data_IF_720753374482
#
_entry.id   IF_720753374482
#
_cell.length_a   1.000
_cell.length_b   1.000
_cell.length_c   1.000
_cell.angle_alpha   90.00
_cell.angle_beta   90.00
_cell.angle_gamma   90.00
#
_symmetry.space_group_name_H-M   'P 1'
#
loop_
_entity.id
_entity.type
_entity.pdbx_description
1 polymer ?
#
# COMPACT_ATOMS: atom_id res chain seq x y z
N UNK A 1 -0.77 12.37 -5.30
CA UNK A 1 -1.84 12.77 -4.30
C UNK A 1 -2.94 11.91 -4.66
N UNK A 2 -3.84 11.87 -2.96
CA UNK A 2 -4.52 10.64 -2.87
C UNK A 2 -5.50 11.37 -3.03
N UNK A 3 -6.62 11.14 -3.82
CA UNK A 3 -8.14 11.33 -3.57
C UNK A 3 -9.05 10.34 -2.64
N UNK A 4 -9.62 11.04 -1.76
CA UNK A 4 -10.49 9.81 -0.83
C UNK A 4 -11.76 10.00 -0.96
N UNK A 5 -11.77 10.83 -1.81
CA UNK A 5 -13.55 10.38 -2.20
C UNK A 5 -13.83 9.42 -3.03
N UNK A 6 -12.69 9.30 -4.23
CA UNK A 6 -12.86 8.18 -5.50
C UNK A 6 -12.04 7.31 -5.52
N UNK A 7 -11.22 7.50 -4.19
CA UNK A 7 -9.89 6.12 -4.31
C UNK A 7 -8.93 6.57 -5.51
N UNK A 8 -8.41 7.23 -5.72
CA UNK A 8 -7.88 7.72 -6.82
C UNK A 8 -6.71 8.11 -6.41
N UNK A 9 -5.63 7.95 -7.21
CA UNK A 9 -4.04 8.61 -6.81
C UNK A 9 -3.88 9.07 -8.29
N UNK A 10 -2.68 10.63 -8.25
CA UNK A 10 -2.20 10.61 -9.33
C UNK A 10 -0.86 10.24 -9.48
N UNK A 11 0.01 9.80 -10.49
CA UNK A 11 0.91 9.17 -10.54
C UNK A 11 1.39 9.62 -11.88
N UNK A 12 2.73 10.76 -11.89
CA UNK A 12 2.78 11.61 -12.90
C UNK A 12 2.07 12.23 -14.19
N UNK A 13 0.90 12.90 -13.24
CA UNK A 13 -0.46 13.37 -14.04
C UNK A 13 -1.41 12.46 -14.49
N UNK A 14 -1.09 11.13 -14.15
CA UNK A 14 -1.74 9.85 -14.80
C UNK A 14 -3.04 9.85 -13.16
N UNK A 15 -4.38 9.25 -13.56
CA UNK A 15 -4.94 9.07 -12.58
C UNK A 15 -5.35 7.60 -12.76
N UNK A 16 -5.23 7.21 -11.54
CA UNK A 16 -5.42 5.66 -11.14
C UNK A 16 -6.02 5.20 -10.20
N UNK A 17 -7.07 4.35 -10.57
CA UNK A 17 -8.28 4.12 -9.89
C UNK A 17 -7.93 2.99 -9.03
N UNK A 18 -7.90 2.66 -7.79
CA UNK A 18 -7.98 1.46 -7.06
C UNK A 18 -8.82 1.28 -6.24
N UNK A 19 -8.85 -0.11 -5.83
CA UNK A 19 -10.21 -0.67 -4.98
C UNK A 19 -9.92 -0.12 -3.71
N UNK A 20 -10.81 -0.17 -2.83
CA UNK A 20 -11.06 0.06 -1.26
C UNK A 20 -9.90 -0.19 -0.57
N UNK A 21 -9.53 -1.39 -0.99
CA UNK A 21 -8.49 -2.01 0.02
C UNK A 21 -6.81 -1.93 -0.47
N UNK A 22 -6.94 -1.65 -1.86
CA UNK A 22 -5.92 -1.18 -2.85
C UNK A 22 -5.75 0.53 -1.82
N UNK A 23 -6.54 1.21 -1.88
CA UNK A 23 -6.67 2.35 -1.40
C UNK A 23 -6.02 2.43 -0.08
N UNK A 24 -6.80 2.18 0.91
CA UNK A 24 -6.01 1.96 2.05
C UNK A 24 -5.08 1.73 2.69
N UNK A 25 -4.50 0.51 1.93
CA UNK A 25 -2.95 0.20 1.74
C UNK A 25 -2.23 0.90 1.71
N UNK A 26 -2.03 2.01 0.29
CA UNK A 26 -1.45 2.95 0.21
C UNK A 26 -1.45 3.82 0.78
N UNK A 27 -2.93 4.24 1.27
CA UNK A 27 -2.76 5.30 2.77
C UNK A 27 -2.45 5.34 3.65
N UNK A 28 -2.15 3.85 3.87
CA UNK A 28 -1.15 3.84 5.74
C UNK A 28 0.21 3.85 4.96
N UNK A 29 0.68 3.37 3.87
CA UNK A 29 2.05 3.66 3.68
C UNK A 29 2.42 4.90 3.54
N UNK A 30 1.38 6.08 2.94
CA UNK A 30 1.80 7.34 2.68
C UNK A 30 1.86 7.75 3.81
N UNK A 31 0.62 7.67 5.10
CA UNK A 31 0.62 8.70 6.02
C UNK A 31 2.21 8.44 6.82
N UNK A 32 2.90 7.11 6.00
CA UNK A 32 3.46 6.67 7.55
C UNK A 32 4.63 6.74 6.96
N UNK A 33 5.41 7.62 5.63
CA UNK A 33 6.40 7.47 4.80
C UNK A 33 7.89 6.91 5.58
N UNK A 34 8.41 6.06 4.92
CA UNK A 34 9.60 5.55 5.36
C UNK A 34 9.48 4.29 6.64
N UNK A 35 8.49 3.88 6.96
CA UNK A 35 8.11 3.01 8.13
C UNK A 35 7.57 1.83 7.33
N UNK A 36 8.37 0.28 7.99
CA UNK A 36 8.02 -0.81 7.19
C UNK A 36 7.09 -1.04 8.02
N UNK A 37 5.99 -1.94 7.01
CA UNK A 37 4.83 -2.66 8.15
C UNK A 37 5.23 -4.03 7.23
N UNK A 38 5.17 -4.70 8.68
CA UNK A 38 4.84 -6.40 8.72
C UNK A 38 3.61 -6.76 7.60
N UNK A 39 3.59 -7.69 7.29
CA UNK A 39 2.00 -8.46 6.62
C UNK A 39 1.21 -8.56 7.56
N UNK A 40 1.23 -8.85 8.77
CA UNK A 40 0.69 -8.57 9.93
C UNK A 40 0.28 -7.39 10.29
N UNK A 41 0.97 -6.63 10.04
CA UNK A 41 0.34 -4.92 11.02
C UNK A 41 -0.12 -4.63 9.75
N UNK A 42 -0.21 -5.01 9.07
CA UNK A 42 -1.22 -4.49 6.90
C UNK A 42 -2.65 -4.89 7.45
N UNK A 43 -2.56 -6.55 8.01
CA UNK A 43 -3.94 -7.13 8.49
C UNK A 43 -4.83 -6.29 9.17
N UNK A 44 -3.92 -6.23 10.66
CA UNK A 44 -4.39 -5.64 11.57
C UNK A 44 -5.36 -4.10 11.35
N UNK A 45 -4.54 -3.42 10.61
CA UNK A 45 -4.74 -2.10 10.40
C UNK A 45 -5.70 -1.96 9.50
N UNK A 46 -5.74 -2.59 8.07
CA UNK A 46 -7.01 -2.64 7.04
C UNK A 46 -8.24 -3.75 7.41
N UNK A 47 -7.48 -4.87 7.48
CA UNK A 47 -9.28 -5.69 7.95
C UNK A 47 -9.16 -6.41 9.42
N UNK A 48 -8.52 -5.53 10.25
CA UNK A 48 -9.08 -5.65 11.83
C UNK A 48 -8.24 -7.17 12.12
N UNK A 49 -8.56 -7.19 13.42
CA UNK A 49 -8.14 -8.49 13.83
C UNK A 49 -9.20 -9.78 14.24
N UNK A 50 -10.44 -9.17 13.55
CA UNK A 50 -10.62 -10.72 12.99
C UNK A 50 -10.94 -11.72 11.98
N UNK A 51 -9.73 -10.85 11.25
CA UNK A 51 -9.71 -11.34 9.40
C UNK A 51 -9.07 -12.78 9.88
N UNK A 52 -9.48 -14.00 9.78
CA UNK A 52 -9.25 -15.08 10.12
C UNK A 52 -8.57 -15.90 8.39
N UNK A 53 -8.36 -15.11 7.68
CA UNK A 53 -8.17 -16.20 6.42
C UNK A 53 -6.24 -15.78 6.29
N UNK A 54 -6.07 -15.89 5.32
CA UNK A 54 -4.62 -16.43 4.72
C UNK A 54 -4.24 -14.75 4.86
N UNK A 55 -2.78 -14.76 5.43
CA UNK A 55 -2.44 -13.48 5.35
C UNK A 55 -1.78 -13.10 4.03
N UNK A 56 -1.39 -14.23 2.79
CA UNK A 56 -0.63 -13.43 1.62
C UNK A 56 -1.81 -12.72 0.82
N UNK A 57 -3.25 -12.80 1.26
CA UNK A 57 -4.40 -12.03 0.73
C UNK A 57 -3.36 -10.16 0.64
N UNK A 58 -2.47 -9.89 1.69
CA UNK A 58 -1.94 -8.66 1.60
C UNK A 58 -0.71 -8.38 0.13
N UNK A 59 0.00 -9.62 0.24
CA UNK A 59 1.08 -10.03 -0.74
C UNK A 59 0.27 -9.37 -2.41
N UNK A 60 -1.08 -10.30 -2.57
CA UNK A 60 -1.84 -10.10 -3.71
C UNK A 60 -2.01 -8.53 -3.86
N UNK A 61 -2.57 -7.95 -2.86
CA UNK A 61 -3.11 -6.50 -2.84
C UNK A 61 -1.47 -5.62 -3.38
N UNK A 62 -0.79 -6.11 -2.56
CA UNK A 62 0.65 -5.42 -3.06
C UNK A 62 0.87 -5.05 -4.09
N UNK A 63 0.66 -6.57 -4.57
CA UNK A 63 1.25 -6.85 -6.21
C UNK A 63 0.63 -6.31 -7.08
N UNK A 64 -1.12 -6.38 -6.80
CA UNK A 64 -1.84 -5.42 -7.61
C UNK A 64 -2.05 -3.66 -7.45
N UNK A 65 -1.63 -3.30 -6.62
CA UNK A 65 -1.48 -1.85 -6.23
C UNK A 65 0.73 -1.39 -6.86
N UNK A 66 1.31 -2.38 -7.26
CA UNK A 66 2.59 -2.31 -7.95
C UNK A 66 2.08 -2.55 -9.28
N UNK A 67 1.27 -2.94 -9.84
CA UNK A 67 0.87 -3.10 -11.48
C UNK A 67 0.44 -2.10 -11.84
N UNK A 68 -0.39 -1.39 -10.78
CA UNK A 68 -1.33 -0.40 -11.28
C UNK A 68 -0.77 1.14 -11.02
N UNK A 69 0.78 0.99 -10.39
CA UNK A 69 0.89 2.36 -10.04
C UNK A 69 2.36 2.25 -10.88
N UNK A 70 3.25 1.36 -10.78
CA UNK A 70 4.82 0.64 -11.19
C UNK A 70 5.29 0.26 -9.73
N UNK A 71 6.52 -0.38 -10.30
CA UNK A 71 7.09 -1.22 -9.25
C UNK A 71 8.03 -0.83 -8.50
N UNK A 72 8.53 0.79 -8.07
CA UNK A 72 9.24 1.33 -8.12
C UNK A 72 8.34 2.07 -6.25
N UNK A 73 7.61 2.02 -6.46
CA UNK A 73 6.90 2.54 -5.31
C UNK A 73 6.76 2.28 -4.18
N UNK A 74 6.25 0.91 -3.92
CA UNK A 74 6.44 0.01 -2.89
C UNK A 74 7.77 -0.77 -2.78
N UNK A 75 8.67 -0.73 -1.55
CA UNK A 75 9.97 -1.20 -1.59
C UNK A 75 9.48 -2.79 -0.87
N UNK A 76 10.18 -3.90 -0.88
CA UNK A 76 10.09 -5.15 -0.30
C UNK A 76 11.05 -5.24 0.61
N UNK A 77 11.14 -5.41 2.21
CA UNK A 77 11.78 -5.15 3.10
C UNK A 77 12.03 -6.74 3.46
N UNK A 78 12.98 -7.07 2.62
CA UNK A 78 12.95 -8.94 2.74
C UNK A 78 13.18 -9.28 4.30
N UNK A 79 11.97 -10.44 4.44
CA UNK A 79 12.25 -11.30 5.90
C UNK A 79 11.25 -10.21 6.97
N UNK A 80 10.63 -9.11 6.34
CA UNK A 80 10.13 -7.90 7.57
C UNK A 80 8.73 -7.69 6.51
N UNK A 81 8.87 -7.02 5.50
CA UNK A 81 7.25 -6.37 5.02
C UNK A 81 7.57 -5.99 4.11
N UNK A 82 6.74 -4.50 4.05
CA UNK A 82 6.63 -3.29 3.07
C UNK A 82 6.81 -2.05 3.12
N UNK A 83 7.36 -0.95 2.42
CA UNK A 83 7.41 0.31 2.83
C UNK A 83 7.47 0.66 1.82
N UNK A 84 6.59 2.40 1.89
CA UNK A 84 6.76 3.59 0.77
C UNK A 84 8.45 4.46 1.38
N UNK A 85 9.55 4.37 0.72
CA UNK A 85 10.23 5.52 1.09
C UNK A 85 10.20 6.72 1.03
N UNK A 86 10.39 7.22 1.93
CA UNK A 86 10.21 8.77 2.45
C UNK A 86 10.91 9.54 0.46
N UNK A 87 9.80 10.43 0.56
CA UNK A 87 9.98 10.99 -1.04
C UNK A 87 11.08 12.16 -0.67
N UNK A 88 11.99 12.57 -0.66
CA UNK A 88 12.71 13.64 -0.50
C UNK A 88 13.26 13.27 -1.28
N UNK A 89 14.02 12.93 -2.44
CA UNK A 89 14.78 12.46 -2.51
C UNK A 89 15.24 13.63 -3.38
N UNK A 90 15.53 14.11 -3.47
CA UNK A 90 15.71 14.21 -4.02
C UNK A 90 16.04 15.02 -4.39
#
# INVERSE_FOLDING_TARGET
>A
ILNTENYEVYVDNQKVTLTFREYEILKLFLENQGKVFTRDNILNSIWNYDYFGDDKIVNTHIKNIRKKLGYGYIETVRGVGYRIDKEDKK
#
